data_IF_979760056522
#
_entry.id   IF_979760056522
#
_cell.length_a   1.000
_cell.length_b   1.000
_cell.length_c   1.000
_cell.angle_alpha   90.00
_cell.angle_beta   90.00
_cell.angle_gamma   90.00
#
_symmetry.space_group_name_H-M   'P 1'
#
loop_
_entity.id
_entity.type
_entity.pdbx_description
1 polymer ?
#
# COMPACT_ATOMS: atom_id res chain seq x y z
N UNK A 1 20.67 4.52 6.30
CA UNK A 1 19.70 5.14 5.40
C UNK A 1 18.43 5.71 5.81
N UNK A 2 17.38 4.93 6.96
CA UNK A 2 16.36 5.67 7.40
C UNK A 2 17.19 7.17 8.13
N UNK A 3 18.19 7.03 8.97
CA UNK A 3 18.48 8.32 9.50
C UNK A 3 18.83 9.51 8.72
N UNK A 4 19.79 9.29 7.66
CA UNK A 4 19.55 10.39 6.88
C UNK A 4 18.30 10.69 5.64
N UNK A 5 17.23 9.90 5.58
CA UNK A 5 16.24 10.38 5.19
C UNK A 5 15.17 11.10 5.68
N UNK A 6 15.00 10.85 6.97
CA UNK A 6 14.93 11.77 8.06
C UNK A 6 15.50 13.46 8.08
N UNK A 7 17.02 13.31 8.06
CA UNK A 7 17.32 14.70 8.09
C UNK A 7 17.12 15.27 6.49
N UNK A 8 16.88 14.48 5.49
CA UNK A 8 16.25 14.83 4.51
C UNK A 8 15.26 15.35 4.26
N UNK A 9 14.15 14.65 5.49
CA UNK A 9 12.72 14.91 5.70
C UNK A 9 12.55 15.98 6.21
N UNK A 10 13.75 16.62 7.24
CA UNK A 10 13.77 17.89 7.94
C UNK A 10 14.01 18.94 6.68
N UNK A 11 14.96 18.74 5.81
CA UNK A 11 15.40 19.53 4.64
C UNK A 11 14.23 20.11 3.59
N UNK A 12 13.59 18.87 3.90
CA UNK A 12 12.06 19.83 2.90
C UNK A 12 10.95 19.51 3.36
N UNK A 13 11.21 19.91 4.28
CA UNK A 13 9.89 20.18 5.76
C UNK A 13 8.89 19.05 5.77
N UNK A 14 8.69 18.09 5.27
CA UNK A 14 8.10 16.59 5.51
C UNK A 14 8.42 15.69 6.48
N UNK A 15 9.65 16.83 7.43
CA UNK A 15 10.38 15.51 8.13
C UNK A 15 8.77 15.13 9.24
N UNK A 16 7.47 15.46 9.53
CA UNK A 16 6.83 14.67 10.56
C UNK A 16 6.04 13.78 9.70
N UNK A 17 6.25 13.05 8.41
CA UNK A 17 5.65 12.17 7.69
C UNK A 17 6.85 11.05 7.38
N UNK A 18 8.10 11.59 7.62
CA UNK A 18 9.30 10.17 7.11
C UNK A 18 9.48 9.74 8.89
N UNK A 19 9.25 10.63 9.89
CA UNK A 19 9.15 9.97 11.15
C UNK A 19 8.22 8.94 11.79
N UNK A 20 6.83 9.71 10.88
CA UNK A 20 5.76 8.41 10.81
C UNK A 20 5.90 7.18 10.01
N UNK A 21 5.99 6.96 8.90
CA UNK A 21 6.82 6.39 8.18
C UNK A 21 8.27 5.38 9.18
N UNK A 22 8.85 6.24 9.51
CA UNK A 22 10.12 5.70 9.95
C UNK A 22 9.77 4.54 11.24
N UNK A 23 8.61 5.54 12.25
CA UNK A 23 8.03 4.91 13.50
C UNK A 23 7.43 3.58 12.88
N UNK A 24 6.76 3.70 12.12
CA UNK A 24 5.67 2.35 11.48
C UNK A 24 6.19 1.22 10.80
N UNK A 25 7.79 1.54 10.51
CA UNK A 25 8.58 0.00 10.23
C UNK A 25 8.84 -0.62 11.41
N UNK A 26 8.61 -0.16 12.86
CA UNK A 26 8.93 -0.61 13.59
C UNK A 26 8.44 -2.00 14.43
N UNK A 27 7.07 -1.29 13.85
CA UNK A 27 5.80 -2.34 14.45
C UNK A 27 5.13 -3.27 13.26
N UNK A 28 4.39 -4.10 13.40
CA UNK A 28 3.50 -4.35 12.71
C UNK A 28 2.76 -3.81 12.24
N UNK A 29 1.91 -3.43 10.51
CA UNK A 29 1.24 -2.92 9.60
C UNK A 29 -0.19 -2.74 10.80
N UNK A 30 -1.04 -2.03 10.34
CA UNK A 30 -1.77 -1.69 11.57
C UNK A 30 -3.15 -2.02 10.71
N UNK A 31 -3.17 -2.70 9.62
CA UNK A 31 -4.38 -3.49 8.63
C UNK A 31 -4.71 -4.76 9.13
N UNK A 32 -5.84 -4.91 10.18
CA UNK A 32 -6.35 -6.28 10.43
C UNK A 32 -6.76 -6.82 9.07
N UNK A 33 -6.29 -8.28 8.68
CA UNK A 33 -6.39 -8.66 7.27
C UNK A 33 -6.57 -10.60 7.72
N UNK A 34 -6.02 -10.53 8.74
CA UNK A 34 -6.58 -12.46 8.87
C UNK A 34 -5.47 -13.35 7.84
N UNK A 35 -4.21 -12.48 7.14
CA UNK A 35 -3.47 -13.17 6.32
C UNK A 35 -4.36 -13.16 5.24
N UNK A 36 -4.66 -12.89 4.62
CA UNK A 36 -5.93 -12.52 3.13
C UNK A 36 -5.71 -11.27 2.55
N UNK A 37 -5.98 -11.28 1.60
CA UNK A 37 -5.56 -10.02 0.77
C UNK A 37 -6.21 -8.64 1.35
N UNK A 38 -5.49 -7.37 1.36
CA UNK A 38 -6.41 -5.97 1.85
C UNK A 38 -7.66 -5.95 1.08
N UNK A 39 -8.53 -5.63 2.07
CA UNK A 39 -9.78 -5.13 1.31
C UNK A 39 -9.78 -3.85 1.16
N UNK A 40 -10.97 -3.16 0.10
CA UNK A 40 -11.36 -2.26 -0.13
C UNK A 40 -10.79 -1.09 0.26
N UNK A 41 -11.83 -1.55 1.90
CA UNK A 41 -11.88 -0.26 3.41
C UNK A 41 -9.91 -0.17 3.14
N UNK A 42 -9.31 -0.92 3.42
CA UNK A 42 -7.52 -0.65 3.38
C UNK A 42 -6.68 0.15 2.00
N UNK A 43 -7.36 -0.74 0.91
CA UNK A 43 -6.60 0.00 -0.43
C UNK A 43 -7.43 1.72 -0.79
N UNK A 44 -8.23 2.11 -0.18
CA UNK A 44 -8.41 3.12 -0.61
C UNK A 44 -7.69 4.73 0.25
N UNK A 45 -7.06 3.83 1.39
CA UNK A 45 -6.25 4.51 1.35
C UNK A 45 -4.96 5.09 1.13
N UNK A 46 -5.04 4.33 0.02
CA UNK A 46 -3.51 4.25 -0.84
C UNK A 46 -3.92 5.52 -2.16
N UNK A 47 -5.69 6.14 -2.16
CA UNK A 47 -5.42 7.14 -3.42
C UNK A 47 -5.27 6.28 -4.49
N UNK A 48 -4.90 7.21 -5.21
CA UNK A 48 -4.27 7.02 -6.58
C UNK A 48 -2.61 6.89 -6.74
N UNK A 49 -2.03 6.90 -5.66
CA UNK A 49 -0.35 7.11 -5.43
C UNK A 49 -0.44 5.03 -5.41
N UNK A 50 -0.81 4.41 -5.45
CA UNK A 50 -0.28 3.39 -5.52
C UNK A 50 0.76 2.28 -4.63
N UNK A 51 0.33 3.22 -3.31
CA UNK A 51 1.83 3.02 -2.19
C UNK A 51 1.22 2.59 -0.99
N UNK A 52 1.52 1.28 -0.27
CA UNK A 52 1.60 1.39 1.20
C UNK A 52 2.00 2.27 1.95
N UNK A 53 2.98 3.10 1.80
CA UNK A 53 3.54 3.75 2.69
C UNK A 53 2.64 5.13 2.72
N UNK A 54 1.78 5.10 1.76
CA UNK A 54 0.42 6.51 1.33
C UNK A 54 -0.38 6.07 2.33
N UNK A 55 -0.66 4.48 2.25
CA UNK A 55 -2.27 4.17 2.91
C UNK A 55 -2.03 4.23 3.98
N UNK A 56 -0.86 4.20 4.67
CA UNK A 56 -0.20 4.29 6.15
C UNK A 56 -0.22 5.40 6.64
N UNK A 57 0.37 6.54 5.96
CA UNK A 57 0.19 7.69 6.18
C UNK A 57 -1.54 8.34 6.40
N UNK A 58 -1.93 7.99 5.23
CA UNK A 58 -3.69 8.42 5.30
C UNK A 58 -3.97 7.91 6.07
N UNK A 59 -4.04 6.87 6.56
CA UNK A 59 -4.74 5.75 8.06
C UNK A 59 -4.03 6.72 9.14
N UNK A 60 -3.40 6.83 9.59
CA UNK A 60 -2.66 7.60 10.19
C UNK A 60 -3.10 9.27 10.41
N UNK A 61 -3.02 10.28 9.21
CA UNK A 61 -3.83 11.10 9.37
C UNK A 61 -5.61 10.92 9.84
N UNK A 62 -6.00 9.87 9.39
CA UNK A 62 -7.61 9.76 9.54
C UNK A 62 -8.12 9.37 11.28
N UNK A 63 -6.78 8.55 11.27
CA UNK A 63 -6.91 7.97 13.21
C UNK A 63 -6.71 9.23 13.89
N UNK A 64 -5.72 10.15 13.61
CA UNK A 64 -5.20 11.04 14.51
C UNK A 64 -6.19 12.41 14.38
N UNK A 65 -6.84 12.47 13.63
CA UNK A 65 -8.44 13.37 13.07
C UNK A 65 -9.61 13.04 14.42
N UNK A 66 -9.83 11.50 14.25
CA UNK A 66 -10.85 10.68 14.72
C UNK A 66 -10.30 10.37 16.17
N UNK A 67 -9.11 10.12 16.82
CA UNK A 67 -8.97 10.45 18.04
C UNK A 67 -9.01 11.41 18.62
N UNK A 68 -8.79 13.33 18.10
CA UNK A 68 -9.36 14.15 18.84
C UNK A 68 -10.44 14.18 19.47
N UNK A 69 -11.37 13.71 18.54
CA UNK A 69 -12.64 13.33 19.20
C UNK A 69 -12.96 12.08 20.65
N UNK A 70 -11.68 11.75 20.79
CA UNK A 70 -11.79 11.32 22.44
C UNK A 70 -11.91 9.64 22.22
N UNK A 71 -11.63 8.67 23.38
CA UNK A 71 -11.07 7.06 23.09
C UNK A 71 -12.61 6.52 22.25
N UNK A 72 -13.56 7.01 22.64
CA UNK A 72 -14.85 5.95 21.83
C UNK A 72 -14.99 6.48 20.45
N UNK A 73 -14.28 7.61 20.24
CA UNK A 73 -14.28 7.92 18.31
C UNK A 73 -13.18 7.53 18.04
N UNK A 74 -11.97 7.13 18.12
CA UNK A 74 -11.06 6.64 17.87
C UNK A 74 -11.32 4.82 17.90
N UNK A 75 -11.85 4.03 19.00
CA UNK A 75 -12.35 3.29 19.13
C UNK A 75 -13.35 2.58 17.68
N UNK A 76 -14.40 3.18 17.49
CA UNK A 76 -15.36 3.38 16.58
C UNK A 76 -14.63 3.49 15.41
N UNK A 77 -13.69 4.40 15.16
CA UNK A 77 -12.64 4.50 13.73
C UNK A 77 -12.37 3.27 13.97
N UNK A 78 -11.59 2.58 14.58
CA UNK A 78 -10.22 1.64 14.28
C UNK A 78 -11.36 0.09 14.00
N UNK A 79 -12.86 0.26 15.28
CA UNK A 79 -13.52 -1.53 14.29
C UNK A 79 -13.69 -1.06 13.26
N UNK A 80 -14.57 0.28 12.72
CA UNK A 80 -15.17 0.26 11.48
C UNK A 80 -14.07 0.46 10.31
N UNK A 81 -13.10 0.72 10.60
CA UNK A 81 -11.77 0.43 9.48
C UNK A 81 -11.17 -0.58 9.17
N UNK A 82 -11.35 -1.77 10.45
CA UNK A 82 -10.32 -2.79 10.92
C UNK A 82 -8.86 -2.74 10.99
N UNK A 83 -8.89 -2.06 12.35
CA UNK A 83 -7.03 -1.10 12.22
C UNK A 83 -7.02 -1.76 13.83
N UNK A 84 -5.53 -1.74 13.72
CA UNK A 84 -5.20 -2.20 15.37
C UNK A 84 -5.12 -0.63 15.98
N UNK A 85 -5.85 -0.43 17.25
CA UNK A 85 -5.57 0.84 17.53
C UNK A 85 -4.34 0.78 18.54
N UNK A 86 -3.97 -0.44 19.18
CA UNK A 86 -2.70 -0.36 19.87
C UNK A 86 -1.50 -0.23 18.85
N UNK A 87 -1.17 -0.79 17.76
CA UNK A 87 -0.50 -0.13 16.79
C UNK A 87 -0.30 0.93 16.21
N UNK A 88 -1.50 1.94 16.25
CA UNK A 88 -1.44 3.37 16.03
C UNK A 88 -0.69 3.80 17.11
N UNK A 89 -1.43 3.31 18.36
CA UNK A 89 -0.91 4.20 19.62
C UNK A 89 0.19 4.43 19.59
N UNK A 90 1.10 3.03 19.75
CA UNK A 90 2.38 2.79 19.75
C UNK A 90 3.79 3.71 18.61
N UNK A 91 3.04 3.75 17.05
CA UNK A 91 3.35 4.09 16.03
C UNK A 91 3.72 5.52 16.46
N UNK A 92 2.49 6.51 16.68
CA UNK A 92 2.54 7.88 17.54
C UNK A 92 3.46 7.70 18.95
N UNK A 93 3.45 6.99 19.66
CA UNK A 93 4.62 7.46 20.73
C UNK A 93 6.12 7.28 19.78
N UNK A 94 6.32 6.46 19.39
CA UNK A 94 7.39 6.08 18.52
C UNK A 94 7.83 7.75 17.87
N UNK A 95 7.06 7.81 16.90
CA UNK A 95 7.38 9.64 16.16
C UNK A 95 7.30 10.15 17.06
N UNK A 96 6.62 10.48 17.95
CA UNK A 96 7.09 11.56 18.88
C UNK A 96 8.21 11.77 19.25
N UNK A 97 9.06 9.95 20.29
CA UNK A 97 10.45 10.12 20.57
C UNK A 97 11.56 10.81 18.80
N UNK A 98 10.60 10.37 17.87
CA UNK A 98 11.80 10.72 16.68
C UNK A 98 12.17 12.15 16.16
N UNK A 99 10.66 13.32 16.82
CA UNK A 99 10.63 14.25 16.61
C UNK A 99 11.60 14.96 18.10
N UNK A 100 11.25 14.49 18.67
CA UNK A 100 11.68 15.39 20.09
C UNK A 100 13.50 14.96 19.99
N UNK A 101 14.15 13.70 19.80
CA UNK A 101 15.45 13.76 19.03
C UNK A 101 15.95 14.87 18.51
N UNK A 102 15.37 14.98 17.28
CA UNK A 102 15.49 15.82 16.13
C UNK A 102 15.50 17.45 16.50
N UNK A 103 14.78 17.40 17.50
CA UNK A 103 14.33 18.81 17.72
C UNK A 103 15.40 18.97 19.19
N UNK A 104 15.89 17.94 19.96
CA UNK A 104 16.82 17.88 20.99
C UNK A 104 18.15 18.32 20.15
N UNK A 105 18.20 17.66 18.72
CA UNK A 105 19.63 18.08 17.71
C UNK A 105 19.77 19.59 17.08
N UNK A 106 18.55 20.36 17.82
CA UNK A 106 18.66 21.29 16.72
C UNK A 106 17.63 21.99 15.65
N UNK A 107 17.06 20.94 15.47
CA UNK A 107 16.49 20.63 14.14
C UNK A 107 15.13 21.77 14.37
N UNK A 108 15.11 23.10 13.51
CA UNK A 108 14.07 23.54 13.56
C UNK A 108 12.51 23.11 14.08
N UNK A 109 11.59 23.34 14.80
CA UNK A 109 10.38 22.89 14.88
C UNK A 109 9.33 22.85 13.42
N UNK A 110 9.44 23.68 12.88
CA UNK A 110 8.86 23.92 11.76
C UNK A 110 9.05 22.80 10.34
N UNK A 111 10.25 21.99 10.69
CA UNK A 111 10.29 21.09 9.60
C UNK A 111 9.33 19.98 9.99
N UNK A 112 8.99 19.72 11.20
CA UNK A 112 8.26 18.47 11.95
C UNK A 112 6.98 18.58 12.06
N UNK A 113 6.39 19.73 11.68
CA UNK A 113 5.17 20.42 11.72
C UNK A 113 4.34 19.16 10.70
N UNK A 114 3.11 18.83 11.65
CA UNK A 114 2.25 18.15 10.90
C UNK A 114 1.40 18.88 9.59
N UNK A 115 1.37 17.90 8.46
CA UNK A 115 0.94 18.48 7.48
C UNK A 115 -0.07 17.57 7.07
N UNK A 116 -1.15 18.07 6.89
CA UNK A 116 -1.92 16.91 6.07
C UNK A 116 -1.60 17.07 4.40
N UNK A 117 -2.03 15.47 3.75
CA UNK A 117 -2.14 14.80 2.33
C UNK A 117 -2.53 14.64 1.74
N UNK A 118 -2.75 14.33 0.43
CA UNK A 118 -3.64 14.47 -0.39
C UNK A 118 -3.12 13.23 -1.16
N UNK A 119 -3.63 12.22 -1.19
CA UNK A 119 -3.47 10.69 -1.94
C UNK A 119 -4.52 10.81 -3.03
N UNK A 120 -5.02 11.22 -3.41
CA UNK A 120 -6.06 10.93 -4.78
C UNK A 120 -5.90 12.32 -5.58
N UNK A 121 -5.48 13.51 -5.59
CA UNK A 121 -4.94 14.37 -6.28
C UNK A 121 -3.66 15.00 -6.00
N UNK A 122 -2.89 15.99 -6.94
CA UNK A 122 -1.92 16.40 -6.68
C UNK A 122 -1.15 16.95 -5.54
N UNK A 123 -0.10 16.88 -4.98
CA UNK A 123 0.51 16.85 -4.05
C UNK A 123 1.86 16.67 -3.66
N UNK A 124 2.24 17.39 -3.89
CA UNK A 124 3.95 17.73 -4.26
C UNK A 124 4.92 17.70 -2.73
N UNK A 125 4.16 17.43 -1.42
CA UNK A 125 5.10 17.50 -0.58
C UNK A 125 5.24 15.61 -0.71
N UNK A 126 4.18 15.22 -1.16
CA UNK A 126 3.90 14.27 -0.93
C UNK A 126 4.32 13.08 -2.01
N UNK A 127 4.47 13.66 -2.78
CA UNK A 127 5.52 13.68 -3.87
C UNK A 127 6.91 13.35 -3.66
N UNK A 128 7.82 14.79 -2.71
CA UNK A 128 9.07 14.01 -2.09
C UNK A 128 8.84 12.93 -0.96
N UNK A 129 7.66 12.91 -0.57
CA UNK A 129 7.95 12.06 0.74
C UNK A 129 8.42 10.86 -0.02
N UNK A 130 7.47 10.23 -1.00
CA UNK A 130 7.53 9.23 -2.01
C UNK A 130 8.98 9.15 -2.45
N UNK A 131 9.71 10.17 -3.28
CA UNK A 131 11.06 10.34 -3.42
C UNK A 131 11.66 10.37 -2.51
N UNK A 132 11.88 10.62 -0.96
CA UNK A 132 12.46 10.27 0.30
C UNK A 132 12.40 9.02 0.33
N UNK A 133 11.38 8.14 0.57
CA UNK A 133 10.82 6.60 0.64
C UNK A 133 12.02 6.03 -0.09
N UNK A 134 11.98 6.10 -1.56
CA UNK A 134 13.02 5.64 -2.75
C UNK A 134 14.16 5.67 -2.06
N UNK A 135 14.62 6.77 -1.74
CA UNK A 135 15.98 6.89 -0.80
C UNK A 135 15.74 5.68 -0.14
N UNK A 136 15.26 5.99 0.90
CA UNK A 136 15.33 4.84 2.42
C UNK A 136 15.00 3.60 2.42
N UNK A 137 14.64 3.40 1.28
CA UNK A 137 14.54 2.03 0.99
C UNK A 137 15.28 1.12 -0.01
N UNK A 138 15.85 2.24 -1.16
CA UNK A 138 17.09 1.80 -2.09
C UNK A 138 17.75 0.65 -0.87
N UNK A 139 18.76 -0.13 -1.43
CA UNK A 139 18.31 -0.81 -3.14
C UNK A 139 16.90 -1.83 -3.27
N UNK A 140 15.99 -1.50 -2.39
CA UNK A 140 14.47 -2.57 -2.58
C UNK A 140 13.86 -2.00 -3.95
N UNK A 141 14.41 -2.32 -4.94
CA UNK A 141 13.98 -1.80 -6.13
C UNK A 141 12.85 -2.82 -6.90
N UNK A 142 12.02 -3.05 -7.71
CA UNK A 142 11.52 -3.74 -8.43
C UNK A 142 10.78 -3.74 -9.79
N UNK A 143 10.37 -3.90 -11.21
CA UNK A 143 9.87 -4.05 -11.77
C UNK A 143 9.04 -5.28 -12.09
N UNK A 144 7.69 -4.15 -11.93
CA UNK A 144 6.41 -5.36 -12.15
C UNK A 144 6.25 -5.90 -13.54
N UNK A 145 5.81 -7.28 -13.35
CA UNK A 145 5.71 -7.79 -14.92
C UNK A 145 4.17 -8.06 -15.59
N UNK A 146 3.79 -9.06 -14.51
CA UNK A 146 2.47 -9.48 -14.90
C UNK A 146 1.55 -9.69 -13.83
N UNK A 147 0.27 -9.66 -13.38
CA UNK A 147 -0.05 -10.03 -12.30
C UNK A 147 -0.11 -9.93 -10.60
N UNK A 148 0.72 -10.89 -10.34
CA UNK A 148 1.60 -10.69 -8.68
C UNK A 148 2.78 -10.79 -9.12
N UNK A 149 3.53 -11.16 -10.12
CA UNK A 149 4.86 -11.02 -10.86
C UNK A 149 5.64 -10.47 -10.62
N UNK A 150 6.62 -9.82 -9.96
CA UNK A 150 7.38 -9.07 -10.02
C UNK A 150 9.23 -9.30 -10.55
N UNK A 151 10.13 -8.78 -10.50
CA UNK A 151 11.12 -8.71 -10.85
C UNK A 151 12.12 -8.01 -10.11
N UNK A 152 13.17 -8.69 -9.25
CA UNK A 152 13.65 -7.48 -8.17
C UNK A 152 15.19 -6.64 -8.92
N UNK A 153 15.74 -6.05 -8.44
CA UNK A 153 17.19 -5.74 -8.63
C UNK A 153 18.63 -6.88 -8.90
N UNK A 154 18.11 -7.35 -8.03
CA UNK A 154 19.12 -8.98 -8.22
C UNK A 154 18.52 -9.55 -9.07
N UNK A 155 17.12 -9.42 -10.58
CA UNK A 155 17.02 -9.98 -11.04
C UNK A 155 16.45 -11.65 -10.87
N UNK A 156 16.24 -11.38 -9.32
CA UNK A 156 15.25 -12.70 -9.20
C UNK A 156 13.58 -12.43 -9.20
N UNK A 157 12.56 -13.66 -9.52
CA UNK A 157 11.37 -13.26 -9.88
C UNK A 157 11.59 -13.42 -8.02
N UNK A 158 10.27 -12.58 -7.73
CA UNK A 158 9.39 -12.74 -7.09
C UNK A 158 7.84 -12.11 -6.92
N UNK A 159 6.80 -12.40 -5.97
CA UNK A 159 5.57 -12.11 -5.73
C UNK A 159 5.25 -10.47 -4.97
N UNK A 160 4.13 -9.79 -5.62
CA UNK A 160 3.44 -8.79 -4.81
C UNK A 160 2.97 -9.58 -3.42
N UNK A 161 3.22 -9.55 -2.15
CA UNK A 161 2.62 -9.57 -0.57
C UNK A 161 1.35 -9.53 -0.86
N UNK A 162 0.41 -10.28 -0.11
CA UNK A 162 -0.90 -10.00 0.01
C UNK A 162 -1.17 -8.78 0.78
N UNK A 163 -0.44 -8.66 1.41
CA UNK A 163 -1.05 -7.42 2.58
C UNK A 163 -0.86 -5.97 1.92
N UNK A 164 -0.07 -6.11 0.21
CA UNK A 164 0.11 -5.12 -0.13
C UNK A 164 -1.54 -4.47 -1.02
N UNK A 165 -1.31 -3.15 -0.88
CA UNK A 165 -2.79 -2.40 -1.73
C UNK A 165 -2.76 -2.70 -3.00
N UNK A 166 -1.31 -3.26 -3.59
CA UNK A 166 -1.14 -3.27 -4.71
C UNK A 166 -0.93 -4.74 -5.43
N UNK A 167 -1.64 -5.38 -3.92
CA UNK A 167 -1.75 -7.52 -4.59
C UNK A 167 -2.90 -6.92 -5.68
N UNK A 168 -3.09 -7.41 -6.85
CA UNK A 168 -4.40 -7.67 -7.41
C UNK A 168 -5.64 -8.35 -6.44
N UNK A 169 -6.93 -8.30 -6.88
CA UNK A 169 -8.12 -9.08 -6.58
C UNK A 169 -8.40 -10.36 -6.88
N UNK A 170 -7.80 -10.38 -8.57
CA UNK A 170 -8.34 -11.81 -9.07
C UNK A 170 -6.82 -11.61 -10.23
N UNK A 171 -6.75 -12.45 -11.16
CA UNK A 171 -5.67 -12.63 -12.15
C UNK A 171 -5.71 -11.69 -13.63
N UNK A 172 -7.01 -10.81 -13.17
CA UNK A 172 -6.70 -9.66 -14.03
C UNK A 172 -5.49 -8.76 -13.96
N UNK A 173 -5.28 -8.12 -15.18
CA UNK A 173 -4.25 -7.69 -15.17
C UNK A 173 -4.09 -5.71 -15.17
N UNK A 174 -3.64 -5.52 -13.83
CA UNK A 174 -3.62 -4.35 -13.17
C UNK A 174 -2.74 -3.58 -13.98
N UNK A 175 -3.08 -2.58 -15.14
CA UNK A 175 -2.05 -1.79 -15.64
C UNK A 175 -1.79 -0.48 -14.09
N UNK A 176 -0.63 -0.56 -14.18
CA UNK A 176 0.60 1.06 -13.61
C UNK A 176 0.53 2.17 -14.33
N UNK A 177 0.47 3.08 -13.72
CA UNK A 177 1.22 4.26 -14.23
C UNK A 177 2.55 4.16 -14.94
N UNK A 178 3.51 3.24 -14.18
CA UNK A 178 4.78 2.87 -13.78
C UNK A 178 4.65 1.51 -14.00
N UNK A 179 5.66 0.85 -14.33
CA UNK A 179 6.51 -0.36 -13.77
C UNK A 179 7.10 -0.52 -12.64
N UNK A 180 7.65 0.73 -12.08
CA UNK A 180 8.45 0.57 -11.14
C UNK A 180 8.04 1.33 -9.96
N UNK A 181 8.15 0.10 -8.94
CA UNK A 181 7.85 -0.03 -7.38
C UNK A 181 9.38 -0.36 -6.27
N UNK A 182 9.64 0.64 -5.34
CA UNK A 182 10.30 0.44 -4.05
C UNK A 182 9.54 -0.41 -3.67
N UNK A 183 10.58 -1.11 -2.48
CA UNK A 183 9.85 -2.02 -1.46
C UNK A 183 10.70 -2.42 -0.13
N UNK A 184 9.95 -1.99 0.90
CA UNK A 184 10.30 -1.81 2.82
C UNK A 184 10.93 -3.02 2.53
N UNK A 185 10.51 -4.48 2.54
CA UNK A 185 10.67 -5.84 2.80
C UNK A 185 10.45 -7.08 2.03
N UNK A 186 11.75 -7.82 1.72
CA UNK A 186 11.38 -9.17 1.14
C UNK A 186 11.15 -10.45 2.38
N UNK A 187 9.93 -11.07 2.09
CA UNK A 187 10.00 -12.18 2.99
C UNK A 187 9.96 -13.28 1.84
N UNK A 188 10.57 -14.67 2.68
CA UNK A 188 10.28 -15.87 2.09
C UNK A 188 9.67 -16.93 2.66
N UNK A 189 8.18 -17.03 2.00
CA UNK A 189 7.32 -18.09 3.04
C UNK A 189 7.62 -19.12 2.10
N UNK A 190 6.49 -19.63 1.48
CA UNK A 190 6.21 -20.76 0.18
C UNK A 190 6.74 -20.10 -1.25
N UNK A 191 6.96 -18.66 -1.28
CA UNK A 191 7.46 -17.78 -2.72
C UNK A 191 8.02 -16.70 -1.86
N UNK A 192 8.88 -15.97 -2.64
CA UNK A 192 9.60 -15.01 -2.37
C UNK A 192 8.82 -13.57 -2.34
N UNK A 193 8.38 -12.93 -1.61
CA UNK A 193 7.77 -11.93 -1.55
C UNK A 193 7.59 -10.63 -1.09
N UNK A 194 7.82 -9.64 -2.21
CA UNK A 194 7.84 -8.27 -1.81
C UNK A 194 6.77 -7.36 -0.96
N UNK A 195 7.00 -6.79 0.24
CA UNK A 195 6.25 -6.19 1.03
C UNK A 195 6.23 -4.82 1.42
N UNK A 196 5.18 -3.87 1.33
CA UNK A 196 5.33 -2.53 1.46
C UNK A 196 5.79 -1.90 0.52
N UNK A 197 5.32 -2.09 -0.49
CA UNK A 197 5.35 -1.55 -1.83
C UNK A 197 5.01 -0.01 -2.09
N UNK A 198 5.61 0.76 -2.90
CA UNK A 198 5.48 1.68 -3.52
C UNK A 198 5.66 2.39 -5.13
N UNK A 199 4.83 2.83 -5.37
CA UNK A 199 4.97 3.15 -6.89
C UNK A 199 5.79 4.69 -7.15
N UNK A 200 6.80 4.38 -8.34
CA UNK A 200 8.35 5.21 -8.31
C UNK A 200 7.91 5.44 -9.40
N UNK A 201 8.33 6.90 -9.66
CA UNK A 201 8.77 7.34 -11.30
C UNK A 201 10.11 7.46 -11.53
N UNK A 202 10.12 7.00 -12.96
CA UNK A 202 11.94 6.93 -13.37
C UNK A 202 12.44 8.04 -13.19
N UNK A 203 12.34 9.16 -12.72
CA UNK A 203 13.37 10.20 -12.40
C UNK A 203 13.42 10.50 -10.87
N UNK A 204 12.38 10.08 -10.22
CA UNK A 204 12.74 9.25 -8.56
C UNK A 204 13.26 8.52 -8.26
N UNK A 205 13.29 7.32 -9.46
CA UNK A 205 14.68 6.06 -9.12
C UNK A 205 16.10 7.02 -9.69
N UNK A 206 16.18 7.55 -10.70
CA UNK A 206 17.40 8.32 -10.93
C UNK A 206 17.53 9.57 -9.95
N UNK A 207 16.81 9.91 -9.01
CA UNK A 207 17.21 10.61 -7.98
C UNK A 207 18.07 10.37 -6.99
N UNK A 208 17.00 9.00 -6.51
CA UNK A 208 17.13 8.71 -5.33
C UNK A 208 17.29 7.28 -4.86
N UNK A 209 17.19 6.24 -5.70
CA UNK A 209 17.42 4.96 -6.33
C UNK A 209 18.01 4.30 -6.96
N UNK A 210 19.60 4.67 -7.13
CA UNK A 210 20.53 3.92 -7.50
C UNK A 210 21.27 4.56 -7.70
N UNK A 211 22.75 3.60 -7.40
CA UNK A 211 24.21 4.03 -7.29
C UNK A 211 24.95 3.68 -8.49
N UNK A 212 24.59 3.59 -9.80
CA UNK A 212 25.37 3.45 -11.33
C UNK A 212 24.11 4.10 -11.86
N UNK A 213 25.06 4.70 -12.68
CA UNK A 213 23.91 5.34 -14.18
C UNK A 213 24.93 5.97 -15.19
N UNK A 214 24.48 5.27 -16.35
CA UNK A 214 25.73 5.06 -17.56
C UNK A 214 24.58 5.48 -18.65
N UNK A 215 24.96 6.27 -19.25
CA UNK A 215 24.40 6.57 -20.97
C UNK A 215 24.92 6.45 -21.93
N UNK A 216 24.60 6.20 -23.26
CA UNK A 216 24.93 5.93 -24.31
C UNK A 216 24.44 7.13 -25.34
N UNK A 217 24.07 8.16 -24.92
CA UNK A 217 23.68 9.06 -25.67
C UNK A 217 21.75 9.17 -25.77
N UNK A 218 21.58 8.49 -25.86
CA UNK A 218 19.87 8.16 -25.75
C UNK A 218 19.06 7.14 -24.90
N UNK A 219 19.96 6.22 -24.21
CA UNK A 219 19.45 5.45 -23.03
C UNK A 219 20.38 5.98 -22.23
N UNK A 220 19.73 5.29 -21.00
CA UNK A 220 20.03 5.48 -19.57
C UNK A 220 20.04 4.31 -18.75
N UNK A 221 21.13 3.79 -18.52
CA UNK A 221 21.12 2.66 -17.83
C UNK A 221 21.55 2.67 -16.20
N UNK A 222 20.26 2.31 -15.69
CA UNK A 222 20.34 2.44 -14.47
C UNK A 222 21.03 1.30 -13.66
N UNK A 223 22.00 1.15 -12.79
CA UNK A 223 22.28 -0.09 -11.67
C UNK A 223 22.43 -1.69 -12.91
N UNK A 224 22.84 -1.56 -14.30
CA UNK A 224 23.02 -2.38 -14.51
C UNK A 224 21.82 -3.17 -15.75
N UNK A 225 20.46 -2.29 -14.97
CA UNK A 225 19.38 -3.29 -15.22
C UNK A 225 18.05 -2.71 -15.62
N UNK A 226 18.21 -1.30 -15.14
CA UNK A 226 16.61 -0.66 -15.38
C UNK A 226 17.31 0.30 -16.82
N UNK A 227 16.58 0.28 -18.41
CA UNK A 227 16.75 0.96 -19.31
C UNK A 227 15.60 2.13 -19.56
N UNK A 228 16.28 3.73 -19.06
CA UNK A 228 15.14 4.43 -19.56
C UNK A 228 15.69 5.24 -21.02
N UNK A 229 14.78 5.60 -22.07
CA UNK A 229 14.40 6.06 -22.67
C UNK A 229 14.70 7.68 -22.49
N UNK A 230 16.19 8.37 -22.58
CA UNK A 230 15.92 9.71 -21.74
C UNK A 230 17.81 10.36 -22.55
N UNK A 231 17.78 11.68 -23.07
CA UNK A 231 18.77 12.40 -23.62
C UNK A 231 19.55 12.77 -22.36
N UNK A 232 20.86 12.01 -22.71
CA UNK A 232 22.04 12.35 -21.57
C UNK A 232 21.82 13.56 -21.04
N UNK A 233 21.96 14.96 -21.60
CA UNK A 233 21.58 16.13 -20.87
C UNK A 233 21.06 16.09 -19.91
N UNK A 234 19.70 16.09 -20.08
CA UNK A 234 18.78 15.86 -18.74
C UNK A 234 18.93 15.05 -17.66
N UNK A 235 19.44 13.60 -18.33
CA UNK A 235 19.71 12.49 -17.29
C UNK A 235 20.79 13.08 -16.12
N UNK A 236 22.01 13.83 -16.82
CA UNK A 236 23.16 14.25 -15.81
C UNK A 236 22.97 14.85 -15.36
N UNK A 237 22.15 16.07 -16.15
CA UNK A 237 21.77 16.86 -14.64
C UNK A 237 21.12 16.78 -13.15
N UNK A 238 20.00 15.69 -13.82
CA UNK A 238 19.53 15.24 -12.79
C UNK A 238 20.11 14.64 -11.87
N UNK A 239 21.14 13.37 -12.30
CA UNK A 239 22.31 12.64 -11.22
C UNK A 239 23.28 13.83 -10.81
N UNK A 240 24.03 14.95 -11.19
CA UNK A 240 24.28 16.11 -10.33
C UNK A 240 23.82 16.50 -9.50
N UNK A 241 22.57 16.38 -9.27
CA UNK A 241 21.59 17.18 -8.03
C UNK A 241 22.31 16.25 -6.85
N UNK A 242 22.45 14.79 -6.83
CA UNK A 242 22.66 14.23 -5.88
C UNK A 242 23.60 14.42 -5.15
N UNK A 243 25.14 14.91 -5.54
CA UNK A 243 25.97 15.28 -4.45
C UNK A 243 25.87 16.82 -4.01
N UNK A 244 24.85 17.48 -4.91
CA UNK A 244 24.28 19.05 -4.19
C UNK A 244 23.47 18.56 -2.97
N UNK A 245 22.79 17.36 -3.14
CA UNK A 245 21.85 17.27 -2.13
C UNK A 245 22.80 16.56 -1.06
N UNK A 246 23.55 15.84 -1.29
CA UNK A 246 24.70 15.09 -0.21
C UNK A 246 25.15 15.84 0.47
N UNK A 247 25.95 17.25 0.01
CA UNK A 247 26.65 18.09 0.46
C UNK A 247 25.41 19.04 1.50
N UNK A 248 24.57 19.57 1.39
CA UNK A 248 23.67 20.05 1.78
C UNK A 248 22.85 19.10 3.17
N UNK A 249 23.16 17.42 2.91
CA UNK A 249 22.68 17.20 4.01
C UNK A 249 23.90 17.21 5.16
N UNK A 250 25.22 17.19 4.88
CA UNK A 250 26.48 17.05 5.54
C UNK A 250 26.53 18.49 6.59
N UNK A 251 26.17 19.39 5.62
CA UNK A 251 26.32 20.73 6.28
C UNK A 251 25.21 21.11 7.29
N UNK A 252 23.63 20.45 6.98
CA UNK A 252 22.45 20.24 7.79
C UNK A 252 22.88 19.56 8.95
N UNK A 253 23.87 18.41 8.82
CA UNK A 253 24.16 17.38 10.12
C UNK A 253 25.08 18.35 11.00
N UNK A 254 25.71 19.53 10.77
CA UNK A 254 26.82 20.43 11.08
C UNK A 254 26.16 21.37 12.39
N UNK A 255 25.22 22.08 11.24
CA UNK A 255 24.34 23.02 11.93
C UNK A 255 23.23 22.73 11.62
N UNK A 256 22.19 21.87 12.02
CA UNK A 256 20.46 22.52 11.89
C UNK A 256 19.50 23.72 11.96
N UNK A 257 20.68 24.14 12.38
CA UNK A 257 19.92 25.36 12.96
C UNK A 257 20.06 26.67 11.15
N UNK A 258 20.64 26.21 9.94
CA UNK A 258 20.47 26.92 8.66
C UNK A 258 18.94 25.98 8.13
N UNK A 259 18.70 25.32 8.32
CA UNK A 259 17.02 25.49 7.66
C UNK A 259 16.41 26.89 8.31
N UNK A 260 16.75 27.43 8.65
CA UNK A 260 15.45 28.38 9.05
C UNK A 260 16.02 29.29 7.45
N UNK A 261 16.92 29.47 7.32
CA UNK A 261 17.52 30.28 6.30
C UNK A 261 18.58 30.06 5.23
N UNK A 262 18.25 29.11 4.67
CA UNK A 262 18.91 28.51 3.77
C UNK A 262 19.37 29.21 2.32
N UNK A 263 20.74 29.17 2.07
CA UNK A 263 21.01 30.09 1.08
C UNK A 263 20.48 30.00 -0.56
N UNK A 264 19.79 30.81 -1.01
CA UNK A 264 19.15 30.65 -2.57
C UNK A 264 19.29 30.04 -3.48
N UNK A 265 20.95 29.37 -3.19
CA UNK A 265 21.31 27.78 -4.21
C UNK A 265 21.21 27.22 -3.65
N UNK A 266 20.77 26.63 -2.25
CA UNK A 266 19.62 25.65 -1.89
C UNK A 266 18.61 25.60 -1.84
N UNK A 267 17.72 26.74 -1.78
CA UNK A 267 16.38 26.67 -2.32
C UNK A 267 15.88 26.77 -3.65
N UNK A 268 16.56 26.77 -4.38
CA UNK A 268 16.58 26.68 -5.93
C UNK A 268 17.21 24.94 -6.28
N UNK A 269 17.58 24.59 -5.87
CA UNK A 269 17.70 23.31 -5.96
C UNK A 269 16.89 22.16 -5.29
N UNK A 270 16.31 22.57 -4.12
CA UNK A 270 15.07 21.90 -3.13
C UNK A 270 13.68 21.98 -4.81
N UNK A 271 13.31 23.64 -4.91
CA UNK A 271 12.42 23.34 -5.45
C UNK A 271 12.27 22.65 -7.31
N UNK A 272 13.86 22.76 -7.90
CA UNK A 272 14.20 21.21 -8.93
C UNK A 272 13.55 20.51 -8.27
N UNK A 273 13.78 19.54 -7.45
CA UNK A 273 13.65 18.20 -6.68
C UNK A 273 12.30 18.40 -6.48
N UNK A 274 12.08 19.12 -5.98
CA UNK A 274 10.23 19.16 -5.62
C UNK A 274 9.48 18.99 -7.28
N UNK A 275 9.69 19.83 -7.83
CA UNK A 275 8.86 19.68 -9.40
C UNK A 275 9.50 18.02 -10.04
N UNK A 276 10.89 17.97 -10.10
CA UNK A 276 10.82 16.56 -10.28
C UNK A 276 10.11 15.15 -9.98
N UNK A 277 10.08 15.62 -8.75
CA UNK A 277 9.14 14.19 -7.51
C UNK A 277 8.05 14.49 -8.16
N UNK A 278 7.86 15.19 -8.93
CA UNK A 278 6.09 15.14 -9.49
C UNK A 278 5.58 13.74 -10.66
N UNK A 279 5.13 12.82 -10.43
CA UNK A 279 4.68 11.94 -10.88
C UNK A 279 5.10 12.72 -12.83
N UNK A 280 3.74 13.13 -12.83
CA UNK A 280 3.96 14.35 -14.12
C UNK A 280 5.27 14.45 -14.96
N UNK A 281 6.53 15.27 -13.73
CA UNK A 281 7.19 15.96 -14.61
C UNK A 281 7.83 13.81 -15.44
N UNK A 282 7.60 12.82 -14.98
CA UNK A 282 8.13 11.80 -15.69
C UNK A 282 7.16 11.34 -16.86
N UNK A 283 5.79 12.61 -17.17
CA UNK A 283 5.33 12.21 -18.08
C UNK A 283 3.63 10.97 -17.34
N UNK A 284 3.64 10.87 -16.43
CA UNK A 284 2.99 9.64 -15.66
C UNK A 284 1.77 10.40 -15.33
N UNK A 285 0.08 10.32 -16.40
CA UNK A 285 -0.56 10.64 -15.23
C UNK A 285 -1.10 9.48 -14.15
N UNK A 286 -1.04 9.91 -12.05
CA UNK A 286 -1.76 9.30 -12.06
C UNK A 286 -3.35 9.88 -11.99
N UNK A 287 -4.02 9.09 -13.08
CA UNK A 287 -5.35 9.13 -13.12
C UNK A 287 -6.20 9.23 -11.69
N UNK A 288 -7.15 9.94 -11.92
CA UNK A 288 -8.02 10.26 -10.93
C UNK A 288 -8.58 8.66 -10.84
N UNK A 289 -8.37 7.93 -9.41
CA UNK A 289 -9.18 6.40 -9.17
C UNK A 289 -10.74 6.99 -9.96
N UNK A 290 -10.84 6.40 -10.81
CA UNK A 290 -12.19 5.63 -11.33
C UNK A 290 -12.74 4.61 -10.06
N UNK A 291 -13.70 5.65 -9.77
CA UNK A 291 -14.60 4.92 -8.60
C UNK A 291 -14.89 3.83 -8.73
N UNK A 292 -13.43 3.11 -8.43
CA UNK A 292 -13.38 1.76 -8.33
C UNK A 292 -13.88 0.86 -7.01
N UNK A 293 -13.64 1.84 -6.02
CA UNK A 293 -14.03 0.77 -4.75
C UNK A 293 -15.01 2.09 -4.19
N UNK A 294 -16.33 2.28 -4.09
CA UNK A 294 -17.08 2.54 -2.64
C UNK A 294 -16.85 1.44 -1.87
N UNK A 295 -17.41 1.52 -0.59
CA UNK A 295 -17.73 0.94 0.60
C UNK A 295 -17.40 -1.08 0.30
N UNK A 296 -16.90 -1.18 -0.88
CA UNK A 296 -17.48 -2.67 -1.81
C UNK A 296 -18.66 -3.23 -1.77
N UNK A 297 -18.90 -4.37 -1.99
CA UNK A 297 -20.85 -4.61 -2.43
C UNK A 297 -21.07 -4.37 -0.82
N UNK A 298 -22.20 -3.48 -1.45
CA UNK A 298 -23.47 -2.98 -0.19
C UNK A 298 -23.26 -4.51 0.66
N UNK A 299 -23.53 -4.21 2.23
CA UNK A 299 -23.63 -5.60 3.05
C UNK A 299 -24.60 -6.10 2.16
N UNK A 300 -25.10 -7.54 2.37
CA UNK A 300 -26.13 -7.98 1.93
C UNK A 300 -27.31 -7.59 2.95
N UNK A 301 -28.33 -7.39 2.57
CA UNK A 301 -29.60 -6.96 2.94
C UNK A 301 -29.79 -8.16 4.22
N UNK A 302 -29.52 -7.96 5.27
CA UNK A 302 -29.88 -8.79 6.59
C UNK A 302 -31.37 -9.29 6.35
N UNK A 303 -31.77 -10.50 5.92
CA UNK A 303 -33.39 -10.98 6.32
C UNK A 303 -33.83 -10.09 7.54
N UNK A 304 -35.09 -9.42 7.21
CA UNK A 304 -35.86 -9.16 8.59
C UNK A 304 -35.70 -10.46 9.41
N UNK A 305 -35.89 -10.59 10.56
CA UNK A 305 -36.03 -11.61 11.37
C UNK A 305 -37.28 -11.22 11.65
N UNK A 306 -38.21 -11.89 10.81
CA UNK A 306 -40.12 -12.14 10.90
C UNK A 306 -40.17 -12.74 12.67
N UNK A 307 -40.37 -11.65 13.76
CA UNK A 307 -40.32 -12.25 15.18
C UNK A 307 -41.78 -11.82 15.21
N UNK A 308 -42.70 -12.78 14.48
CA UNK A 308 -44.46 -12.74 15.05
C UNK A 308 -44.40 -12.59 16.57
N UNK A 309 -44.94 -11.64 17.02
CA UNK A 309 -46.14 -11.33 18.30
C UNK A 309 -46.65 -10.14 18.33
N UNK A 310 -48.05 -10.41 18.33
CA UNK A 310 -49.08 -9.67 18.23
C UNK A 310 -49.15 -8.48 19.02
N UNK A 311 -49.76 -7.08 19.04
CA UNK A 311 -50.60 -6.96 19.90
C UNK A 311 -51.72 -5.34 18.91
N UNK A 312 -53.04 -5.35 19.36
CA UNK A 312 -53.61 -4.56 18.15
C UNK A 312 -53.65 -3.54 18.98
N UNK A 313 -54.74 -2.38 18.37
CA UNK A 313 -55.49 -1.64 18.64
C UNK A 313 -55.79 -0.31 17.76
N UNK A 314 -57.14 -0.64 17.23
CA UNK A 314 -57.84 1.15 16.77
C UNK A 314 -58.17 0.90 15.22
N UNK A 315 -59.79 1.15 14.69
CA UNK A 315 -60.91 1.53 14.70
C UNK A 315 -60.86 1.81 13.01
N UNK A 316 -62.33 2.24 12.53
CA UNK A 316 -62.51 1.94 11.10
C UNK A 316 -62.71 2.85 9.78
N UNK A 317 -62.85 2.42 8.83
CA UNK A 317 -63.22 2.65 8.29
C UNK A 317 -63.67 4.42 7.01
N UNK A 318 -62.88 4.60 5.75
CA UNK A 318 -63.85 4.82 4.81
C UNK A 318 -62.92 4.79 2.99
N UNK A 319 -64.12 4.64 2.82
CA UNK A 319 -63.96 4.36 1.23
C UNK A 319 -63.93 4.87 0.51
N UNK A 320 -62.94 5.10 -1.24
CA UNK A 320 -63.02 5.63 -2.38
C UNK A 320 -62.18 5.88 -2.91
N UNK A 321 -61.58 4.82 -4.00
CA UNK A 321 -63.22 4.79 -5.37
C UNK A 321 -62.25 5.20 -6.60
N UNK A 322 -62.64 5.10 -7.80
CA UNK A 322 -62.02 4.79 -9.52
C UNK A 322 -60.76 3.80 -9.38
N UNK A 323 -61.47 2.75 -10.30
CA UNK A 323 -61.84 2.38 -11.87
C UNK A 323 -61.15 2.91 -12.90
N UNK A 324 -60.46 2.09 -13.41
CA UNK A 324 -60.85 1.42 -14.39
C UNK A 324 -60.66 1.75 -15.75
N UNK A 325 -60.39 0.49 -16.86
CA UNK A 325 -59.72 0.00 -17.89
C UNK A 325 -58.33 -0.27 -17.88
N UNK A 326 -58.08 -1.46 -18.21
CA UNK A 326 -58.71 -2.36 -19.61
C UNK A 326 -58.28 -2.77 -21.12
N UNK A 327 -56.75 -3.31 -20.72
CA UNK A 327 -56.60 -3.81 -22.02
C UNK A 327 -56.24 -4.84 -22.11
N UNK A 328 -56.73 -6.12 -23.24
CA UNK A 328 -56.11 -7.56 -23.38
C UNK A 328 -55.67 -7.73 -25.03
N UNK A 329 -55.18 -8.64 -24.91
CA UNK A 329 -54.49 -9.63 -26.25
C UNK A 329 -53.35 -9.05 -27.00
N UNK A 330 -52.14 -9.58 -27.24
CA UNK A 330 -52.75 -10.78 -27.86
C UNK A 330 -51.50 -11.88 -28.51
N UNK A 331 -51.58 -13.37 -28.37
CA UNK A 331 -50.14 -13.95 -29.46
C UNK A 331 -49.66 -15.17 -28.48
N UNK A 332 -49.85 -16.29 -28.49
CA UNK A 332 -49.79 -16.82 -29.70
C UNK A 332 -48.93 -18.10 -29.76
N UNK A 333 -49.98 -19.95 -29.77
CA UNK A 333 -49.06 -20.96 -29.81
C UNK A 333 -48.14 -21.02 -30.72
N UNK A 334 -47.16 -22.16 -30.16
CA UNK A 334 -47.27 -23.94 -30.97
C UNK A 334 -45.49 -24.33 -30.23
N UNK A 335 -45.33 -25.74 -30.15
CA UNK A 335 -45.90 -26.99 -30.40
C UNK A 335 -44.19 -27.96 -30.01
N UNK A 336 -44.50 -28.94 -29.78
CA UNK A 336 -44.00 -30.52 -29.79
C UNK A 336 -43.03 -30.31 -28.88
N UNK A 337 -42.86 -31.72 -28.08
CA UNK A 337 -43.30 -32.57 -28.26
C UNK A 337 -41.66 -33.77 -28.27
N UNK A 338 -41.15 -34.88 -27.13
CA UNK A 338 -41.92 -36.08 -27.05
C UNK A 338 -40.55 -36.79 -26.41
N UNK A 339 -40.72 -37.90 -25.49
CA UNK A 339 -40.38 -38.87 -25.45
C UNK A 339 -39.43 -39.09 -24.36
N UNK A 340 -39.95 -40.08 -23.45
CA UNK A 340 -39.21 -41.31 -22.29
C UNK A 340 -38.80 -42.42 -23.34
N UNK A 341 -38.41 -43.29 -22.74
CA UNK A 341 -37.87 -43.95 -21.04
C UNK A 341 -36.61 -44.53 -21.30
N UNK A 342 -35.77 -44.76 -19.48
CA UNK A 342 -35.05 -45.82 -19.40
C UNK A 342 -34.77 -46.16 -18.11
N UNK A 343 -34.83 -46.42 -17.18
CA UNK A 343 -34.00 -47.27 -15.97
C UNK A 343 -34.40 -48.46 -16.48
N UNK A 344 -33.58 -49.31 -16.03
CA UNK A 344 -33.41 -49.81 -14.80
C UNK A 344 -31.84 -50.84 -14.20
N UNK A 345 -31.78 -51.11 -12.39
CA UNK A 345 -31.54 -51.93 -12.38
C UNK A 345 -29.33 -51.98 -11.76
N UNK A 346 -29.50 -52.49 -10.60
CA UNK A 346 -27.99 -52.82 -10.37
C UNK A 346 -27.21 -51.93 -9.11
N UNK A 347 -26.93 -52.73 -7.67
CA UNK A 347 -27.69 -53.60 -6.89
C UNK A 347 -26.26 -54.14 -6.24
N UNK A 348 -25.69 -53.85 -5.27
CA UNK A 348 -24.99 -54.71 -4.12
C UNK A 348 -23.25 -54.61 -4.42
N UNK A 349 -22.85 -54.36 -3.11
CA UNK A 349 -21.25 -55.46 -2.70
C UNK A 349 -19.86 -54.33 -2.33
N UNK A 350 -19.77 -54.64 -1.31
CA UNK A 350 -19.50 -55.22 -0.04
C UNK A 350 -18.18 -54.32 0.64
N UNK A 351 -18.64 -54.91 2.11
CA UNK A 351 -17.89 -54.86 3.37
C UNK A 351 -16.90 -55.87 3.69
N UNK A 352 -16.06 -55.09 4.33
CA UNK A 352 -14.46 -56.21 4.72
C UNK A 352 -13.23 -56.20 4.35
N UNK A 353 -12.02 -55.24 5.21
CA UNK A 353 -11.81 -55.63 6.22
C UNK A 353 -10.58 -56.13 6.49
N UNK A 354 -9.83 -55.71 7.82
CA UNK A 354 -8.56 -56.04 7.91
C UNK A 354 -7.05 -55.62 7.36
N UNK A 355 -5.78 -55.21 7.73
CA UNK A 355 -5.79 -55.12 9.60
C UNK A 355 -4.05 -55.51 9.36
N UNK A 356 -3.01 -54.53 9.71
CA UNK A 356 -1.74 -54.91 10.72
C UNK A 356 -0.52 -55.22 9.95
N UNK A 357 0.39 -54.34 10.13
CA UNK A 357 1.57 -54.99 10.48
C UNK A 357 2.81 -53.54 9.96
N UNK A 358 4.00 -53.19 10.33
CA UNK A 358 5.25 -53.08 10.74
C UNK A 358 5.74 -52.45 9.59
N UNK A 359 6.57 -51.61 10.40
CA UNK A 359 7.94 -51.75 10.34
C UNK A 359 8.88 -49.93 9.94
N UNK A 360 9.47 -49.69 10.68
CA UNK A 360 10.43 -48.28 10.64
C UNK A 360 10.11 -47.26 11.34
N UNK A 361 11.20 -46.40 11.99
CA UNK A 361 12.56 -46.59 12.53
C UNK A 361 13.14 -45.43 12.82
N UNK A 362 13.81 -45.77 13.96
CA UNK A 362 15.24 -45.01 14.04
C UNK A 362 14.83 -43.75 14.85
N UNK A 363 15.04 -43.85 16.30
CA UNK A 363 15.89 -42.61 17.05
C UNK A 363 17.07 -42.85 17.61
N UNK A 364 17.74 -41.85 17.03
CA UNK A 364 18.98 -41.61 17.59
C UNK A 364 19.66 -40.19 18.01
N UNK A 365 19.20 -39.52 19.05
CA UNK A 365 19.90 -38.51 19.13
C UNK A 365 21.15 -38.40 20.02
N UNK A 366 22.23 -37.65 19.28
CA UNK A 366 23.44 -37.12 19.47
C UNK A 366 23.25 -35.79 19.69
N UNK A 367 23.72 -34.68 20.59
CA UNK A 367 24.47 -34.82 21.78
C UNK A 367 26.53 -34.29 20.88
N UNK A 368 26.44 -32.77 21.22
CA UNK A 368 27.27 -33.16 20.87
C UNK A 368 27.81 -31.07 20.92
N UNK A 369 27.65 -30.54 22.48
CA UNK A 369 28.67 -28.84 22.08
C UNK A 369 30.24 -28.77 21.72
N UNK A 370 30.25 -27.95 21.46
CA UNK A 370 31.58 -27.27 21.41
C UNK A 370 31.68 -25.76 21.63
N UNK A 371 32.64 -25.41 22.86
CA UNK A 371 32.76 -23.99 23.54
C UNK A 371 34.03 -23.50 22.55
N UNK A 372 34.26 -22.30 22.34
CA UNK A 372 35.39 -21.56 22.30
C UNK A 372 36.17 -21.81 21.69
N UNK A 373 37.15 -20.28 21.07
CA UNK A 373 38.51 -20.57 20.43
C UNK A 373 38.67 -18.65 19.70
N UNK A 374 39.10 -17.78 21.04
CA UNK A 374 39.89 -16.54 20.94
C UNK A 374 39.11 -15.79 20.11
#
# INVERSE_FOLDING_TARGET
RLGKMMIMGCIFYVGDAVCTISAATCFPEPFINEGKRLGYVHRNFAGTRHSDHVALLSVFQAWDDARMGGEEAEKRFCEHKRLSMATLRMTWEAKVQLKDILISSGFPEECLMTQPFNNTGPDNNLDVVISLLAFGVYPNVCYHKEKRKILTTEGHNALIHKSSVNCPFSSQDIKYPSPFFVFGEKIRTRAISAKTMTLVSPLQLLLFASKKVLSDGELILVDDWIKLRMRHAPAACITALRAAVEGLVVEVSKDPGILRQLDPAHERMLTVIRQLSRPAAAGMALLPASTRFGDGPRPPKMSRYDNGGARGWGGPHRARGYGGYGYSGYCGRRSGARGYPGSPYGGGGGYRGGGGGGGGGGYRGTGGGYRRGY
#
